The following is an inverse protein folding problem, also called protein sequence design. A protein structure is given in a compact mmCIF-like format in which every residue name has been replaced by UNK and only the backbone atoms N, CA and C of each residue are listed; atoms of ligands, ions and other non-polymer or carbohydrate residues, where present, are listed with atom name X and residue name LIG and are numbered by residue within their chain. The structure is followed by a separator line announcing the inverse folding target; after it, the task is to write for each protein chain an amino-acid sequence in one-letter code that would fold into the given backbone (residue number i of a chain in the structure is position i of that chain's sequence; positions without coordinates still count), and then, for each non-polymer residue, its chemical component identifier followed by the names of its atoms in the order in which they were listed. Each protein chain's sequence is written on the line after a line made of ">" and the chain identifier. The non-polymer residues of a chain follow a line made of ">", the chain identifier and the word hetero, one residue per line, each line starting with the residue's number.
data_IF_190089543218
#
_entry.id   IF_190089543218
#
_cell.length_a   1.000
_cell.length_b   1.000
_cell.length_c   1.000
_cell.angle_alpha   90.00
_cell.angle_beta   90.00
_cell.angle_gamma   90.00
#
_symmetry.space_group_name_H-M   'P 1'
#
loop_
_entity.id
_entity.type
_entity.pdbx_description
1 polymer ?
#
# COMPACT_ATOMS: atom_id res chain seq x y z
N UNK A 1 11.61 25.23 3.04
CA UNK A 1 11.73 23.87 3.49
C UNK A 1 10.90 23.41 3.23
N UNK A 2 10.34 22.54 2.47
CA UNK A 2 9.23 21.50 3.34
C UNK A 2 9.91 20.62 4.73
N UNK A 3 8.62 20.73 5.88
CA UNK A 3 8.20 19.97 7.14
C UNK A 3 8.80 18.70 6.87
N UNK A 4 9.64 18.06 7.80
CA UNK A 4 9.60 16.69 8.08
C UNK A 4 8.43 16.03 7.26
N UNK A 5 7.16 16.18 7.75
CA UNK A 5 5.44 15.55 7.53
C UNK A 5 5.44 15.87 6.37
N UNK A 6 5.91 17.25 5.55
CA UNK A 6 5.28 17.54 3.96
C UNK A 6 6.10 16.59 3.20
N UNK A 7 7.34 16.12 3.83
CA UNK A 7 8.48 15.47 2.91
C UNK A 7 7.71 13.94 2.63
N UNK A 8 7.36 13.18 3.97
CA UNK A 8 7.07 11.99 4.41
C UNK A 8 5.73 12.25 3.03
N UNK A 9 4.35 12.94 3.45
CA UNK A 9 3.24 12.87 2.72
C UNK A 9 3.97 12.52 1.14
N UNK A 10 4.28 13.87 0.71
CA UNK A 10 4.63 13.95 -0.76
C UNK A 10 6.03 12.16 -1.13
N UNK A 11 6.47 11.66 -0.31
CA UNK A 11 7.31 10.78 -0.51
C UNK A 11 5.89 9.60 -0.30
N UNK A 12 5.35 9.38 0.02
CA UNK A 12 3.95 8.10 0.04
C UNK A 12 3.06 8.81 -1.07
N UNK A 13 2.53 9.50 -1.73
CA UNK A 13 2.02 10.50 -2.79
C UNK A 13 3.01 9.24 -3.94
N UNK A 14 4.52 9.52 -4.14
CA UNK A 14 5.12 9.30 -5.10
C UNK A 14 5.25 7.69 -5.42
N UNK A 15 5.24 6.95 -3.90
CA UNK A 15 5.69 5.54 -4.10
C UNK A 15 4.39 5.12 -4.33
N UNK A 16 2.85 5.52 -4.11
CA UNK A 16 1.92 5.10 -4.48
C UNK A 16 1.71 5.05 -5.99
N UNK A 17 2.29 6.16 -6.44
CA UNK A 17 1.57 6.56 -7.91
C UNK A 17 3.33 5.81 -8.94
N UNK A 18 4.05 5.17 -8.21
CA UNK A 18 5.34 4.31 -8.97
C UNK A 18 4.55 3.01 -9.29
N UNK A 19 3.76 2.65 -8.32
CA UNK A 19 3.56 1.49 -8.38
C UNK A 19 2.03 1.31 -9.00
N UNK A 20 1.28 2.19 -8.81
CA UNK A 20 -0.26 2.55 -9.49
C UNK A 20 -0.45 2.11 -11.14
N UNK A 21 0.65 1.96 -11.63
CA UNK A 21 0.55 1.88 -12.93
C UNK A 21 0.03 2.84 -13.93
N UNK A 22 -0.85 2.45 -15.13
CA UNK A 22 -1.16 3.37 -16.17
C UNK A 22 -2.41 4.10 -15.43
N UNK A 23 -2.85 3.65 -14.27
CA UNK A 23 -4.31 3.83 -13.91
C UNK A 23 -3.75 4.21 -12.16
N UNK A 24 -3.62 5.69 -12.42
CA UNK A 24 -2.54 6.68 -11.54
C UNK A 24 -3.53 6.77 -10.28
N UNK A 25 -4.48 6.14 -10.16
CA UNK A 25 -5.58 6.61 -8.86
C UNK A 25 -6.13 4.76 -7.51
N UNK A 26 -5.61 4.16 -8.82
CA UNK A 26 -5.44 2.66 -7.91
C UNK A 26 -4.16 1.55 -8.53
N UNK A 27 -3.97 1.29 -6.90
CA UNK A 27 -3.36 -0.12 -7.32
C UNK A 27 -3.82 -1.41 -7.29
N UNK A 28 -3.91 -2.26 -8.26
CA UNK A 28 -4.23 -3.63 -8.98
C UNK A 28 -4.04 -4.82 -7.79
N UNK A 29 -4.37 -6.07 -7.53
CA UNK A 29 -3.92 -6.81 -6.68
C UNK A 29 -2.21 -6.62 -7.51
N UNK A 30 -2.11 -7.26 -8.76
CA UNK A 30 -0.60 -7.40 -8.82
C UNK A 30 0.44 -6.22 -8.05
N UNK A 31 0.24 -5.06 -8.95
CA UNK A 31 0.74 -3.72 -7.92
C UNK A 31 1.01 -3.72 -6.80
N UNK A 32 -0.12 -4.05 -6.03
CA UNK A 32 -0.04 -3.89 -4.81
C UNK A 32 1.33 -5.30 -3.82
N UNK A 33 1.06 -6.60 -4.85
CA UNK A 33 2.07 -7.25 -4.20
C UNK A 33 3.54 -7.05 -4.72
N UNK A 34 3.82 -6.14 -5.68
CA UNK A 34 4.92 -5.63 -6.10
C UNK A 34 5.45 -4.62 -5.15
N UNK A 35 4.51 -3.54 -4.80
CA UNK A 35 4.55 -2.55 -3.95
C UNK A 35 4.58 -3.55 -2.69
N UNK A 36 4.54 -4.15 -1.80
CA UNK A 36 4.92 -5.17 -0.83
C UNK A 36 6.11 -5.96 -1.18
N UNK A 37 6.35 -6.76 -2.07
CA UNK A 37 7.37 -7.19 -2.25
C UNK A 37 8.65 -6.60 -2.04
N UNK A 38 8.79 -5.14 -2.67
CA UNK A 38 10.14 -4.75 -3.14
C UNK A 38 10.28 -3.46 -1.94
N UNK A 39 9.07 -2.82 -1.05
CA UNK A 39 9.21 -1.40 0.24
C UNK A 39 8.86 -2.65 1.49
N UNK A 40 8.53 -3.60 1.67
CA UNK A 40 7.77 -4.10 2.73
C UNK A 40 8.55 -5.49 2.60
N UNK A 41 9.45 -5.64 2.23
CA UNK A 41 9.96 -7.18 1.73
C UNK A 41 9.80 -8.32 3.18
N UNK A 42 9.61 -7.43 4.05
CA UNK A 42 10.18 -8.29 5.55
C UNK A 42 9.10 -8.80 6.03
N UNK A 43 7.81 -8.10 5.82
CA UNK A 43 6.13 -8.95 6.38
C UNK A 43 6.04 -9.63 4.99
N UNK A 44 5.97 -9.44 3.90
CA UNK A 44 5.99 -11.01 3.16
C UNK A 44 6.47 -12.28 3.29
N UNK A 45 7.57 -11.96 3.77
CA UNK A 45 8.74 -13.00 4.30
C UNK A 45 7.71 -13.60 5.08
N UNK A 46 7.17 -13.73 5.64
CA UNK A 46 6.66 -14.06 7.16
C UNK A 46 5.32 -14.21 6.93
N UNK A 47 4.54 -13.79 5.92
CA UNK A 47 3.05 -14.08 5.17
C UNK A 47 2.75 -14.32 4.09
N UNK A 48 3.50 -15.31 2.82
CA UNK A 48 2.88 -14.84 1.57
C UNK A 48 1.80 -14.62 1.66
N UNK A 49 0.92 -15.01 2.08
CA UNK A 49 -0.78 -14.87 1.66
C UNK A 49 -1.85 -13.46 2.50
N UNK A 50 -0.55 -12.79 2.53
CA UNK A 50 -0.58 -11.29 3.21
C UNK A 50 -1.21 -10.53 2.00
N UNK A 51 -0.91 -10.61 1.18
CA UNK A 51 -1.67 -9.62 -0.10
C UNK A 51 -2.82 -10.04 -0.40
N UNK A 52 -3.32 -11.29 -0.20
CA UNK A 52 -4.95 -11.67 -0.12
C UNK A 52 -5.81 -11.47 0.66
N UNK A 53 -5.20 -11.38 2.08
CA UNK A 53 -5.79 -11.25 2.86
C UNK A 53 -6.04 -9.92 3.46
N UNK A 54 -5.04 -8.32 3.00
CA UNK A 54 -4.82 -7.20 2.89
C UNK A 54 -5.98 -6.75 1.63
N UNK A 55 -6.28 -7.54 0.42
CA UNK A 55 -6.72 -6.64 -0.32
C UNK A 55 -8.83 -7.32 0.14
N UNK A 56 -8.60 -8.68 0.36
CA UNK A 56 -9.88 -8.85 0.94
C UNK A 56 -10.42 -8.22 2.39
N UNK A 57 -9.59 -7.63 3.07
CA UNK A 57 -9.94 -6.89 4.36
C UNK A 57 -10.15 -5.52 4.00
N UNK A 58 -9.36 -4.86 2.64
CA UNK A 58 -9.56 -3.64 2.13
C UNK A 58 -10.50 -2.96 1.46
N UNK A 59 -10.67 -4.36 0.12
CA UNK A 59 -11.59 -4.02 -0.96
C UNK A 59 -12.96 -4.27 -0.29
N UNK A 60 -13.48 -3.98 0.28
CA UNK A 60 -15.04 -3.94 0.71
C UNK A 60 -16.03 -4.62 -0.39
N UNK A 61 -15.53 -3.40 -1.36
CA UNK A 61 -16.74 -3.51 -2.94
C UNK A 61 -16.16 -4.29 -3.80
N UNK A 62 -14.93 -5.25 -3.66
CA UNK A 62 -14.80 -6.46 -4.62
C UNK A 62 -14.13 -6.12 -5.75
N UNK A 63 -13.72 -4.72 -5.91
CA UNK A 63 -13.08 -4.08 -7.25
C UNK A 63 -12.01 -4.76 -7.64
N UNK A 64 -11.39 -5.43 -7.00
CA UNK A 64 -10.11 -6.17 -6.84
C UNK A 64 -8.70 -5.51 -6.91
N UNK A 65 -9.12 -3.54 -6.41
CA UNK A 65 -7.92 -2.69 -6.50
C UNK A 65 -8.14 -1.74 -5.02
N UNK A 66 -6.94 -1.61 -4.97
CA UNK A 66 -6.80 -0.31 -3.67
C UNK A 66 -6.70 1.33 -4.23
N UNK A 67 -7.39 2.35 -3.62
CA UNK A 67 -7.29 3.63 -3.94
C UNK A 67 -6.54 3.94 -2.80
N UNK A 68 -6.04 5.34 -2.82
CA UNK A 68 -4.68 5.67 -2.32
C UNK A 68 -5.53 5.96 -0.85
N UNK A 69 -6.33 5.85 -0.53
CA UNK A 69 -6.89 5.85 0.86
C UNK A 69 -7.38 4.68 1.46
N UNK A 70 -7.55 3.72 1.08
CA UNK A 70 -7.24 2.22 0.81
C UNK A 70 -5.78 1.81 1.32
N UNK A 71 -4.61 2.33 0.53
CA UNK A 71 -3.34 2.33 1.19
C UNK A 71 -2.94 2.93 2.00
N UNK A 72 -3.53 4.43 2.67
CA UNK A 72 -3.05 5.23 3.62
C UNK A 72 -3.99 3.68 4.79
N UNK A 73 -4.94 3.42 4.81
CA UNK A 73 -5.55 2.41 5.86
C UNK A 73 -4.27 1.44 6.25
N UNK A 74 -3.68 1.01 5.02
CA UNK A 74 -3.24 -0.24 4.87
C UNK A 74 -1.66 -0.08 5.65
N UNK A 75 -1.10 1.24 5.27
CA UNK A 75 0.54 1.80 6.26
C UNK A 75 -0.38 2.11 7.69
N UNK A 76 -1.44 2.57 8.13
CA UNK A 76 -1.66 3.22 9.81
C UNK A 76 -1.91 1.31 10.22
N UNK A 77 -2.34 0.15 9.56
CA UNK A 77 -2.69 -0.53 10.29
C UNK A 77 -1.36 -1.17 10.45
N UNK A 78 0.29 -1.22 9.81
CA UNK A 78 1.34 -1.93 9.65
C UNK A 78 1.70 -1.24 11.16
N UNK A 79 1.81 -0.22 10.89
CA UNK A 79 2.09 0.92 12.23
C UNK A 79 1.75 0.65 12.96
N UNK A 80 0.58 0.47 13.30
CA UNK A 80 -0.32 0.05 14.79
C UNK A 80 0.26 -1.67 14.81
N UNK A 81 0.68 -2.43 14.40
CA UNK A 81 0.69 -3.81 14.72
C UNK A 81 2.69 -3.70 14.85
N UNK A 82 3.30 -3.05 14.25
CA UNK A 82 4.55 -2.66 14.88
C UNK A 82 4.91 -2.19 15.62
N UNK A 83 3.92 -1.54 16.08
CA UNK A 83 4.70 -0.75 17.96
C UNK A 83 3.93 -1.65 19.27
#
# INVERSE_FOLDING_TARGET
>A
MPSELECAMESLITMFHRYAGKDTNTLSRRELRELMENELSTFLKEDPAAVDKIMKDLDTERKDVLDFDMFLSLLARFLMANN
#
